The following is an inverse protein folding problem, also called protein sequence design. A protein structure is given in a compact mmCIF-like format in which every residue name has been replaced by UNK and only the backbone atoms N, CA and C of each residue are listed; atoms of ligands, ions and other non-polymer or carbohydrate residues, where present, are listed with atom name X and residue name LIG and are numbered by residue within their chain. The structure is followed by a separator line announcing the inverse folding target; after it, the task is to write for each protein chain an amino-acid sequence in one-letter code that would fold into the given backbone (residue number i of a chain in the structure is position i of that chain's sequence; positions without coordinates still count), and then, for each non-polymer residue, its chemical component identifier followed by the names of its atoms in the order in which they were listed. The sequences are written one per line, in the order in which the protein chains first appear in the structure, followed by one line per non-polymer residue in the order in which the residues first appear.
data_IF_489362187606
#
_entry.id   IF_489362187606
#
_cell.length_a   1.000
_cell.length_b   1.000
_cell.length_c   1.000
_cell.angle_alpha   90.00
_cell.angle_beta   90.00
_cell.angle_gamma   90.00
#
_symmetry.space_group_name_H-M   'P 1'
#
loop_
_entity.id
_entity.type
_entity.pdbx_description
1 polymer ?
#
# COMPACT_ATOMS: atom_id res chain seq x y z
N UNK A 1 -8.11 -16.51 4.58
CA UNK A 1 -8.03 -17.64 3.77
C UNK A 1 -6.13 -17.38 3.12
N UNK A 2 -6.84 -16.78 2.31
CA UNK A 2 -5.12 -16.19 1.05
C UNK A 2 -3.85 -15.69 1.71
N UNK A 3 -4.52 -14.40 2.27
CA UNK A 3 -3.18 -13.88 3.26
C UNK A 3 -2.76 -14.66 4.28
N UNK A 4 -3.20 -15.29 4.71
CA UNK A 4 -3.38 -16.17 6.09
C UNK A 4 -2.27 -17.48 5.37
N UNK A 5 -2.64 -18.33 4.81
CA UNK A 5 -1.62 -19.46 3.48
C UNK A 5 -0.57 -18.53 3.27
N UNK A 6 -0.36 -17.14 3.13
CA UNK A 6 0.79 -16.69 2.57
C UNK A 6 1.49 -16.11 4.01
N UNK A 7 1.07 -15.90 4.61
CA UNK A 7 1.99 -15.29 6.12
C UNK A 7 2.57 -17.15 6.90
N UNK A 8 1.70 -17.94 6.51
CA UNK A 8 2.35 -19.18 6.99
C UNK A 8 3.48 -20.10 5.99
N UNK A 9 3.53 -19.67 5.12
CA UNK A 9 5.09 -19.23 3.51
C UNK A 9 5.69 -18.57 3.70
N UNK A 10 5.91 -17.67 4.93
CA UNK A 10 6.96 -16.19 5.16
C UNK A 10 6.88 -15.49 3.75
N UNK A 11 5.62 -15.35 3.42
CA UNK A 11 5.58 -14.22 2.43
C UNK A 11 5.43 -13.11 2.74
N UNK A 12 6.19 -12.19 2.46
CA UNK A 12 6.04 -10.83 2.87
C UNK A 12 4.64 -10.11 2.65
N UNK A 13 3.02 -9.36 3.09
CA UNK A 13 2.14 -9.21 2.84
C UNK A 13 2.02 -8.09 2.25
N UNK A 14 1.92 -7.04 1.43
CA UNK A 14 1.65 -5.34 1.63
C UNK A 14 0.39 -4.92 1.15
N UNK A 15 -0.18 -3.96 1.73
CA UNK A 15 -1.26 -3.39 1.30
C UNK A 15 -1.13 -1.75 0.35
N UNK A 16 -1.17 -1.81 -0.69
CA UNK A 16 -1.44 -0.70 -1.70
C UNK A 16 -2.10 -0.04 -2.20
N UNK A 17 -2.71 1.12 -1.82
CA UNK A 17 -4.01 1.82 -2.57
C UNK A 17 -3.92 3.60 -2.54
N UNK A 18 -4.75 3.82 -3.22
CA UNK A 18 -4.70 5.53 -3.76
C UNK A 18 -5.98 5.59 -2.91
N UNK A 19 -6.87 4.53 -1.87
CA UNK A 19 -7.30 4.98 -1.10
C UNK A 19 -6.69 5.46 0.46
N UNK A 20 -7.59 6.16 1.34
CA UNK A 20 -6.95 6.55 2.64
C UNK A 20 -6.28 5.52 3.83
N UNK A 21 -5.49 5.89 4.59
CA UNK A 21 -4.88 4.77 5.37
C UNK A 21 -5.74 4.40 6.54
N UNK A 22 -6.39 5.26 6.90
CA UNK A 22 -7.24 5.08 8.09
C UNK A 22 -8.32 3.93 8.00
N UNK A 23 -8.42 3.84 6.42
CA UNK A 23 -9.39 3.00 6.08
C UNK A 23 -8.74 1.48 5.70
N UNK A 24 -7.65 1.38 5.53
CA UNK A 24 -6.88 0.42 5.09
C UNK A 24 -6.44 -0.20 6.01
N UNK A 25 -5.90 0.74 6.78
CA UNK A 25 -5.23 -0.25 8.69
C UNK A 25 -6.35 -0.64 9.18
N UNK A 26 -7.19 -0.35 8.73
CA UNK A 26 -8.91 -1.53 9.74
C UNK A 26 -8.18 -2.57 9.40
N UNK A 27 -8.48 -2.50 7.75
CA UNK A 27 -8.37 -3.60 6.86
C UNK A 27 -6.69 -4.77 7.04
N UNK A 28 -5.70 -3.76 7.04
CA UNK A 28 -4.99 -4.53 7.38
C UNK A 28 -4.69 -5.09 8.72
N UNK A 29 -5.50 -4.65 9.74
CA UNK A 29 -5.29 -5.30 11.37
C UNK A 29 -5.91 -6.32 11.32
N UNK A 30 -7.18 -6.75 10.61
CA UNK A 30 -7.92 -7.87 10.40
C UNK A 30 -7.59 -9.05 9.84
N UNK A 31 -6.22 -8.34 8.69
CA UNK A 31 -5.66 -9.43 7.91
C UNK A 31 -4.30 -10.05 8.63
N UNK A 32 -4.35 -9.43 9.71
CA UNK A 32 -2.34 -9.25 10.60
C UNK A 32 -1.33 -9.07 9.75
N UNK A 33 -1.47 -7.84 9.01
CA UNK A 33 -0.72 -7.22 7.87
C UNK A 33 -0.31 -6.27 9.08
N UNK A 34 1.30 -5.80 9.28
CA UNK A 34 1.42 -4.94 10.31
C UNK A 34 1.85 -3.26 9.12
N UNK A 35 1.29 -2.64 10.08
CA UNK A 35 0.80 -1.02 9.33
C UNK A 35 1.93 -0.65 9.14
N UNK A 36 3.11 -0.68 8.89
CA UNK A 36 4.25 -0.48 8.37
C UNK A 36 4.43 -1.28 7.29
N UNK A 37 3.56 -1.82 6.35
CA UNK A 37 3.28 -3.11 5.02
C UNK A 37 2.06 -2.22 4.27
N UNK A 38 1.30 -0.86 4.79
CA UNK A 38 0.41 0.05 3.98
C UNK A 38 1.30 0.67 3.86
N UNK A 39 0.65 0.82 2.51
CA UNK A 39 0.82 2.15 1.55
C UNK A 39 -0.05 2.86 1.30
N UNK A 40 -0.55 4.01 1.44
CA UNK A 40 -2.03 4.45 1.32
C UNK A 40 -2.02 5.90 1.70
N UNK A 41 -2.69 6.99 0.91
CA UNK A 41 -2.94 8.32 1.25
C UNK A 41 -3.48 8.91 2.61
N UNK A 42 -3.07 9.76 2.90
CA UNK A 42 -3.36 10.54 4.47
C UNK A 42 -3.98 11.54 4.48
N UNK A 43 -5.47 11.13 5.12
CA UNK A 43 -6.17 12.40 5.50
C UNK A 43 -5.46 13.46 6.35
N UNK A 44 -5.52 14.90 6.51
CA UNK A 44 -4.83 16.09 6.96
C UNK A 44 -6.53 16.59 7.40
N UNK A 45 -6.50 17.19 8.97
CA UNK A 45 -8.20 17.66 9.41
C UNK A 45 -7.23 18.94 10.31
N UNK A 46 -7.60 19.48 10.48
CA UNK A 46 -7.65 20.41 11.43
C UNK A 46 -7.80 19.95 12.76
N UNK A 47 -7.69 21.10 13.78
CA UNK A 47 -7.80 20.82 15.19
C UNK A 47 -9.49 20.74 15.33
N UNK A 48 -10.50 21.05 14.79
CA UNK A 48 -11.94 21.02 14.97
C UNK A 48 -12.62 19.64 14.12
N UNK A 49 -11.62 19.26 13.64
CA UNK A 49 -11.87 17.55 12.64
C UNK A 49 -12.48 17.74 11.47
N UNK A 50 -12.47 19.24 10.95
CA UNK A 50 -12.37 19.79 9.46
C UNK A 50 -11.45 18.65 8.47
N UNK A 51 -12.06 18.90 7.36
CA UNK A 51 -10.89 18.30 6.40
C UNK A 51 -10.47 19.18 5.60
N UNK A 52 -8.69 19.20 5.97
CA UNK A 52 -7.59 20.25 5.73
C UNK A 52 -6.75 19.42 4.41
N UNK A 53 -7.18 18.48 3.89
CA UNK A 53 -6.49 18.15 2.30
C UNK A 53 -6.29 16.74 3.17
N UNK A 54 -4.94 16.54 1.97
CA UNK A 54 -4.28 14.76 2.20
C UNK A 54 -2.74 15.34 2.18
N UNK A 55 -1.72 14.38 2.45
CA UNK A 55 -0.11 13.85 2.34
C UNK A 55 -0.05 14.19 0.93
N UNK A 56 -0.01 14.97 0.05
CA UNK A 56 0.56 14.74 -1.22
C UNK A 56 1.96 14.42 -1.13
N UNK A 57 2.92 14.05 -0.20
CA UNK A 57 4.12 13.35 -0.06
C UNK A 57 4.11 12.06 -0.47
N UNK A 58 2.50 11.04 -0.23
CA UNK A 58 2.79 9.85 -0.17
C UNK A 58 2.49 9.64 -2.24
N UNK A 59 3.42 8.42 -2.78
CA UNK A 59 3.69 8.41 -3.84
C UNK A 59 2.38 7.68 -4.41
N UNK A 60 1.34 7.26 -3.39
CA UNK A 60 0.04 6.84 -3.77
C UNK A 60 -0.96 7.92 -3.77
N UNK A 61 -0.28 9.00 -4.01
CA UNK A 61 -1.07 10.38 -4.17
C UNK A 61 -1.32 10.94 -5.49
N UNK A 62 -0.06 10.07 -6.36
CA UNK A 62 0.16 10.31 -7.82
C UNK A 62 0.30 9.18 -8.76
N UNK A 63 -0.38 9.80 -10.00
CA UNK A 63 -0.51 8.76 -11.19
C UNK A 63 1.13 7.76 -11.09
N UNK A 64 1.44 6.83 -11.19
CA UNK A 64 2.12 5.44 -11.25
C UNK A 64 2.80 5.04 -9.68
N UNK A 65 2.05 5.91 -8.73
CA UNK A 65 2.39 5.52 -7.12
C UNK A 65 2.68 4.31 -6.81
N UNK A 66 1.60 3.47 -7.21
CA UNK A 66 1.59 2.09 -6.94
C UNK A 66 3.27 1.36 -7.01
N UNK A 67 3.67 1.56 -8.37
CA UNK A 67 4.62 1.13 -8.80
C UNK A 67 6.38 1.87 -8.20
N UNK A 68 5.91 3.33 -7.76
CA UNK A 68 7.13 3.41 -6.94
C UNK A 68 7.27 2.75 -5.75
N UNK A 69 5.89 2.38 -4.90
CA UNK A 69 5.95 1.61 -3.68
C UNK A 69 7.03 0.54 -4.03
N UNK A 70 6.27 -0.17 -5.24
CA UNK A 70 7.03 -1.46 -5.76
C UNK A 70 8.69 -1.49 -5.35
N UNK A 71 8.91 -0.52 -5.99
CA UNK A 71 10.36 0.11 -6.16
C UNK A 71 10.96 0.15 -5.18
N UNK A 72 10.90 0.76 -4.14
CA UNK A 72 11.11 1.38 -2.54
C UNK A 72 11.18 -0.36 -1.67
N UNK A 73 9.99 -0.77 -1.93
CA UNK A 73 9.78 -1.92 -1.34
C UNK A 73 11.14 -3.34 -1.96
N UNK A 74 11.22 -3.42 -3.15
CA UNK A 74 12.56 -4.06 -3.83
C UNK A 74 13.75 -3.65 -3.20
N UNK A 75 14.33 -2.29 -2.93
CA UNK A 75 15.58 -1.82 -2.43
C UNK A 75 15.76 -1.98 -1.10
N UNK A 76 14.36 -1.62 -0.34
CA UNK A 76 14.68 -1.83 1.34
C UNK A 76 14.34 -3.09 1.37
N UNK A 77 14.03 -4.16 0.98
CA UNK A 77 13.38 -6.01 1.53
C UNK A 77 14.77 -6.76 0.65
N UNK A 78 15.35 -6.41 -0.47
CA UNK A 78 15.67 -7.07 -1.48
C UNK A 78 15.26 -7.90 -1.95
N UNK A 79 14.09 -7.73 -2.09
CA UNK A 79 12.76 -8.79 -3.20
C UNK A 79 12.91 -8.80 -3.94
N UNK A 80 13.22 -9.79 -5.03
CA UNK A 80 13.45 -10.28 -6.27
C UNK A 80 12.12 -10.88 -6.74
N UNK A 81 11.76 -11.33 -6.21
CA UNK A 81 9.98 -11.63 -6.66
C UNK A 81 8.84 -11.16 -5.90
N UNK A 82 8.32 -10.32 -6.21
CA UNK A 82 7.18 -9.95 -6.40
C UNK A 82 5.81 -9.93 -7.35
N UNK A 83 5.07 -9.89 -6.55
CA UNK A 83 3.45 -10.30 -7.51
C UNK A 83 2.37 -9.09 -6.96
N UNK A 84 2.43 -8.18 -7.73
CA UNK A 84 0.86 -7.70 -7.53
C UNK A 84 -0.41 -7.90 -7.82
N UNK A 85 -1.08 -7.71 -7.33
CA UNK A 85 -2.56 -8.26 -7.29
C UNK A 85 -3.76 -7.11 -6.79
N UNK A 86 -4.30 -6.61 -7.94
CA UNK A 86 -5.55 -5.65 -8.31
C UNK A 86 -6.42 -6.10 -9.55
N UNK A 87 -7.42 -4.74 -9.62
CA UNK A 87 -8.31 -5.26 -10.33
C UNK A 87 -8.05 -3.68 -11.52
N UNK A 88 -6.95 -2.57 -11.06
CA UNK A 88 -7.11 -1.30 -11.97
C UNK A 88 -6.03 -1.67 -12.71
N UNK A 89 -6.23 -0.26 -13.91
CA UNK A 89 -5.45 0.01 -14.93
C UNK A 89 -3.84 -0.29 -14.06
N UNK A 90 -3.84 0.72 -13.05
CA UNK A 90 -2.65 1.27 -12.12
C UNK A 90 -1.62 0.44 -11.74
N UNK A 91 -2.87 -0.80 -11.13
CA UNK A 91 -2.19 -2.38 -10.20
C UNK A 91 -1.37 -2.98 -11.51
N UNK A 92 -1.91 -3.19 -13.10
CA UNK A 92 -1.30 -3.44 -13.98
C UNK A 92 0.13 -2.81 -14.54
N UNK A 93 -0.48 -1.31 -14.32
CA UNK A 93 1.06 -0.56 -14.91
C UNK A 93 2.30 -0.73 -13.72
N UNK A 94 2.12 -1.17 -12.32
CA UNK A 94 2.98 -1.53 -11.58
C UNK A 94 3.70 -2.80 -11.91
N UNK A 95 3.56 -3.26 -13.37
CA UNK A 95 4.11 -4.29 -13.83
C UNK A 95 4.89 -3.80 -15.30
N UNK A 96 6.01 -3.93 -15.80
CA UNK A 96 7.39 -4.14 -14.58
C UNK A 96 7.16 -2.82 -13.61
N UNK A 97 7.60 -3.33 -12.67
CA UNK A 97 7.80 -2.15 -11.46
C UNK A 97 9.03 -1.44 -11.82
N UNK A 98 8.79 0.25 -11.83
CA UNK A 98 9.29 1.03 -12.62
C UNK A 98 10.93 0.92 -11.90
#
# INVERSE_FOLDING_TARGET
ELVEKLHQRNVKVFLISGGFRCIVEHVASQLNIPLHHVYANRLKFYFNGEYAGFDESQPTAQSGGKGRVISVLKEQYGLKNIVMIGDGATDLEACPPA
#
